data_IF_783187506173
#
_entry.id   IF_783187506173
#
_cell.length_a   1.000
_cell.length_b   1.000
_cell.length_c   1.000
_cell.angle_alpha   90.00
_cell.angle_beta   90.00
_cell.angle_gamma   90.00
#
_symmetry.space_group_name_H-M   'P 1'
#
loop_
_entity.id
_entity.type
_entity.pdbx_description
1 polymer ?
#
# COMPACT_ATOMS: atom_id res chain seq x y z
N UNK A 1 -36.52 17.58 -5.90
CA UNK A 1 -35.40 18.14 -4.70
C UNK A 1 -34.27 17.22 -5.18
N UNK A 2 -34.47 15.78 -5.54
CA UNK A 2 -33.42 14.62 -5.16
C UNK A 2 -32.29 14.76 -6.46
N UNK A 3 -32.42 15.01 -7.58
CA UNK A 3 -31.81 14.09 -9.27
C UNK A 3 -30.65 15.27 -8.64
N UNK A 4 -30.52 16.74 -8.37
CA UNK A 4 -29.20 17.39 -8.32
C UNK A 4 -28.38 17.42 -7.18
N UNK A 5 -28.99 16.56 -6.35
CA UNK A 5 -27.77 15.99 -5.06
C UNK A 5 -27.26 14.89 -5.81
N UNK A 6 -27.84 14.01 -6.03
CA UNK A 6 -26.97 12.68 -6.61
C UNK A 6 -26.51 13.25 -8.05
N UNK A 7 -26.32 14.13 -8.82
CA UNK A 7 -25.10 14.74 -9.86
C UNK A 7 -24.39 15.47 -9.40
N UNK A 8 -24.52 15.83 -8.36
CA UNK A 8 -23.20 16.97 -7.39
C UNK A 8 -22.02 16.29 -7.15
N UNK A 9 -23.01 14.83 -6.20
CA UNK A 9 -22.10 13.72 -5.49
C UNK A 9 -21.57 12.75 -6.60
N UNK A 10 -22.18 12.68 -7.25
CA UNK A 10 -21.45 11.91 -8.74
C UNK A 10 -19.90 12.36 -9.69
N UNK A 11 -20.41 13.60 -9.49
CA UNK A 11 -19.01 14.33 -9.78
C UNK A 11 -18.15 14.35 -8.84
N UNK A 12 -18.54 14.99 -7.95
CA UNK A 12 -17.25 14.94 -6.95
C UNK A 12 -16.61 13.43 -6.33
N UNK A 13 -17.52 12.43 -6.50
CA UNK A 13 -16.85 11.22 -6.23
C UNK A 13 -15.78 10.62 -7.46
N UNK A 14 -16.22 11.27 -8.73
CA UNK A 14 -15.31 11.17 -10.37
C UNK A 14 -14.11 11.86 -10.09
N UNK A 15 -14.16 12.99 -9.26
CA UNK A 15 -13.21 13.82 -9.47
C UNK A 15 -11.83 13.33 -8.45
N UNK A 16 -12.51 12.68 -7.53
CA UNK A 16 -11.66 11.65 -6.12
C UNK A 16 -11.42 10.87 -6.67
N UNK A 17 -11.71 10.40 -7.73
CA UNK A 17 -11.49 8.97 -8.44
C UNK A 17 -10.52 9.41 -9.44
N UNK A 18 -10.57 9.87 -9.94
CA UNK A 18 -9.37 10.45 -10.89
C UNK A 18 -7.95 10.94 -10.44
N UNK A 19 -8.59 11.65 -9.21
CA UNK A 19 -6.78 12.08 -8.81
C UNK A 19 -6.38 11.01 -7.50
N UNK A 20 -7.06 9.50 -7.35
CA UNK A 20 -6.32 8.35 -7.19
C UNK A 20 -6.10 7.56 -8.21
N UNK A 21 -6.23 7.33 -9.73
CA UNK A 21 -6.69 6.75 -10.29
C UNK A 21 -4.86 7.06 -11.42
N UNK A 22 -5.29 8.21 -11.46
CA UNK A 22 -3.79 8.92 -12.24
C UNK A 22 -2.56 8.61 -11.76
N UNK A 23 -2.68 8.41 -10.69
CA UNK A 23 -0.95 8.14 -9.50
C UNK A 23 -0.76 6.62 -9.64
N UNK A 24 -1.58 6.00 -10.12
CA UNK A 24 -1.37 4.14 -10.62
C UNK A 24 -0.48 4.43 -12.23
N UNK A 25 0.65 3.55 -12.20
CA UNK A 25 1.81 3.13 -13.21
C UNK A 25 0.71 2.75 -14.27
N UNK A 26 -0.70 2.34 -13.91
CA UNK A 26 -1.39 1.46 -15.47
C UNK A 26 -2.71 2.13 -15.48
N UNK A 27 -2.86 3.12 -15.36
CA UNK A 27 -3.56 4.05 -15.63
C UNK A 27 -4.38 4.32 -16.94
N UNK A 28 -5.20 3.34 -17.65
CA UNK A 28 -5.63 3.87 -18.74
C UNK A 28 -6.87 4.97 -19.10
N UNK A 29 -6.47 5.99 -19.31
CA UNK A 29 -7.76 7.15 -19.10
C UNK A 29 -8.96 6.51 -20.24
N UNK A 30 -9.74 6.04 -19.43
CA UNK A 30 -11.32 5.98 -19.54
C UNK A 30 -11.78 7.75 -20.22
N UNK A 31 -12.29 7.53 -21.84
CA UNK A 31 -13.11 8.47 -22.20
C UNK A 31 -14.49 8.97 -21.50
N UNK A 32 -15.14 9.86 -21.16
CA UNK A 32 -16.26 9.90 -20.54
C UNK A 32 -17.68 9.38 -20.90
N UNK A 33 -18.10 8.25 -20.02
CA UNK A 33 -19.00 7.49 -20.93
C UNK A 33 -19.54 6.15 -21.13
N UNK A 34 -17.80 5.32 -19.74
CA UNK A 34 -17.99 3.65 -20.68
C UNK A 34 -19.17 3.74 -19.35
N UNK A 35 -19.89 2.76 -19.65
CA UNK A 35 -20.77 1.95 -18.58
C UNK A 35 -19.50 1.27 -17.74
N UNK A 36 -20.07 1.46 -15.99
CA UNK A 36 -18.85 1.39 -14.81
C UNK A 36 -18.74 -0.71 -15.14
N UNK A 37 -17.36 -0.21 -15.21
CA UNK A 37 -16.66 -1.93 -14.88
C UNK A 37 -16.95 -2.15 -13.35
N UNK A 38 -17.04 -3.62 -13.72
CA UNK A 38 -17.53 -3.64 -11.75
C UNK A 38 -16.69 -3.23 -10.56
N UNK A 39 -15.18 -3.16 -10.97
CA UNK A 39 -14.57 -3.18 -10.40
C UNK A 39 -14.31 -1.27 -9.90
N UNK A 40 -14.93 -0.69 -10.48
CA UNK A 40 -15.55 1.23 -10.12
C UNK A 40 -16.76 0.90 -9.08
N UNK A 41 -17.99 -0.33 -9.01
CA UNK A 41 -18.78 -0.15 -8.03
C UNK A 41 -17.94 -0.51 -6.49
N UNK A 42 -17.22 -0.88 -6.49
CA UNK A 42 -15.88 -1.57 -5.47
C UNK A 42 -15.03 -0.74 -4.58
N UNK A 43 -14.18 0.16 -5.51
CA UNK A 43 -13.93 1.59 -5.39
C UNK A 43 -14.89 2.53 -4.77
N UNK A 44 -15.77 2.25 -5.43
CA UNK A 44 -17.09 3.67 -4.51
C UNK A 44 -17.83 2.85 -3.39
N UNK A 45 -17.88 1.60 -2.94
CA UNK A 45 -17.71 0.80 -1.74
C UNK A 45 -17.12 1.57 -0.39
N UNK A 46 -15.82 1.37 -1.21
CA UNK A 46 -14.65 1.88 -0.77
C UNK A 46 -14.90 3.62 -0.17
N UNK A 47 -15.41 3.85 -1.14
CA UNK A 47 -15.75 5.29 -0.73
C UNK A 47 -16.81 5.95 -0.14
N UNK A 48 -18.12 5.10 0.38
CA UNK A 48 -18.72 5.31 1.15
C UNK A 48 -18.10 4.90 2.63
N UNK A 49 -17.71 4.22 2.45
CA UNK A 49 -16.65 3.73 3.77
C UNK A 49 -16.16 5.00 4.41
N UNK A 50 -14.95 5.72 3.70
CA UNK A 50 -14.61 6.92 3.91
C UNK A 50 -15.47 8.01 4.36
N UNK A 51 -16.44 8.07 3.33
CA UNK A 51 -17.67 8.71 3.62
C UNK A 51 -18.29 9.19 4.90
N UNK A 52 -18.91 7.63 4.77
CA UNK A 52 -19.46 7.35 6.96
C UNK A 52 -18.11 8.09 7.90
N UNK A 53 -17.37 7.16 7.73
CA UNK A 53 -16.10 7.81 8.60
C UNK A 53 -15.80 9.31 8.56
N UNK A 54 -16.06 10.06 7.56
CA UNK A 54 -15.97 11.86 7.50
C UNK A 54 -16.74 12.24 8.44
N UNK A 55 -18.25 11.41 8.16
CA UNK A 55 -19.09 12.18 9.02
C UNK A 55 -19.38 11.77 10.27
N UNK A 56 -18.61 10.29 10.59
CA UNK A 56 -18.95 9.72 11.84
C UNK A 56 -17.85 9.60 12.58
N UNK A 57 -16.49 9.93 12.42
CA UNK A 57 -15.41 9.42 13.23
C UNK A 57 -13.84 10.96 12.34
N UNK A 58 -14.33 11.68 12.62
CA UNK A 58 -13.59 12.56 12.12
C UNK A 58 -12.09 12.76 11.68
N UNK A 59 -11.30 12.05 12.94
CA UNK A 59 -9.84 11.69 13.41
C UNK A 59 -9.21 10.54 12.60
N UNK A 60 -10.44 9.55 12.26
CA UNK A 60 -9.95 8.13 11.61
C UNK A 60 -10.08 8.42 9.87
N UNK A 61 -10.75 9.46 9.26
CA UNK A 61 -11.22 9.99 8.41
C UNK A 61 -9.92 10.60 7.70
N UNK A 62 -9.30 11.91 8.95
CA UNK A 62 -7.87 12.34 9.04
C UNK A 62 -6.60 11.67 8.97
N UNK A 63 -6.68 10.47 9.41
CA UNK A 63 -5.54 9.82 9.18
C UNK A 63 -5.40 8.93 8.24
N UNK A 64 -6.63 8.95 7.33
CA UNK A 64 -6.88 7.78 5.97
C UNK A 64 -6.23 9.36 5.02
N UNK A 65 -6.47 10.34 5.19
CA UNK A 65 -5.80 11.99 4.32
C UNK A 65 -4.25 12.01 4.39
N UNK A 66 -4.46 11.96 6.19
CA UNK A 66 -2.37 11.90 6.12
C UNK A 66 -1.68 11.04 5.59
N UNK A 67 -2.48 9.86 6.00
CA UNK A 67 -1.40 8.56 5.51
C UNK A 67 -1.31 8.72 4.26
N UNK A 68 -2.60 8.60 3.04
CA UNK A 68 -2.40 8.44 1.59
C UNK A 68 -1.53 10.51 1.35
N UNK A 69 -1.11 11.12 2.32
CA UNK A 69 -0.37 12.54 1.78
C UNK A 69 0.89 12.54 1.94
N UNK A 70 1.39 11.25 2.78
CA UNK A 70 2.47 11.02 3.85
C UNK A 70 3.69 11.05 2.97
N UNK A 71 4.06 10.27 1.65
CA UNK A 71 5.35 10.79 0.96
C UNK A 71 5.02 11.15 -0.36
N UNK A 72 4.15 12.01 -0.17
CA UNK A 72 3.72 12.67 -1.37
C UNK A 72 4.71 13.71 -1.91
N UNK A 73 5.14 14.30 -1.15
CA UNK A 73 6.44 15.65 -1.40
C UNK A 73 7.70 14.93 -1.96
N UNK A 74 8.00 13.62 -1.02
CA UNK A 74 9.49 12.62 -1.48
C UNK A 74 9.08 11.82 -2.99
N UNK A 75 8.08 11.60 -3.13
CA UNK A 75 7.71 10.72 -4.13
C UNK A 75 7.55 11.98 -5.34
N UNK A 76 7.18 12.73 -5.25
CA UNK A 76 7.40 14.00 -6.01
C UNK A 76 9.02 14.26 -6.60
N UNK A 77 9.98 14.43 -5.87
CA UNK A 77 11.12 14.70 -5.79
C UNK A 77 11.83 13.20 -6.72
N UNK A 78 11.35 12.10 -6.80
CA UNK A 78 12.07 11.08 -6.95
C UNK A 78 11.25 10.48 -8.39
N UNK A 79 10.11 10.76 -8.33
CA UNK A 79 9.38 10.60 -9.66
C UNK A 79 10.07 11.57 -10.78
N UNK A 80 10.49 12.48 -10.87
CA UNK A 80 11.17 13.33 -11.80
C UNK A 80 12.48 13.11 -12.22
N UNK A 81 13.36 12.26 -11.82
CA UNK A 81 14.10 11.45 -11.87
C UNK A 81 14.65 10.29 -12.53
N UNK A 82 13.68 9.87 -13.35
CA UNK A 82 13.91 8.82 -14.51
C UNK A 82 15.78 9.14 -15.39
N UNK A 83 15.55 10.39 -15.37
CA UNK A 83 17.15 10.80 -16.51
C UNK A 83 17.43 12.30 -15.97
N UNK A 84 17.83 12.30 -14.76
CA UNK A 84 18.55 13.96 -13.89
C UNK A 84 19.56 13.17 -13.34
N UNK A 85 20.59 13.73 -13.93
CA UNK A 85 21.96 13.82 -12.97
C UNK A 85 21.46 14.11 -11.43
N UNK A 86 21.59 13.07 -11.00
CA UNK A 86 22.06 13.62 -9.13
C UNK A 86 22.84 14.69 -9.14
N UNK A 87 22.40 16.15 -8.77
CA UNK A 87 23.04 16.88 -8.24
C UNK A 87 22.95 17.69 -6.59
N UNK A 88 23.95 17.94 -5.96
CA UNK A 88 23.92 19.28 -5.24
C UNK A 88 22.35 19.62 -4.75
N UNK A 89 21.56 20.09 -5.88
CA UNK A 89 20.12 20.70 -5.85
C UNK A 89 19.18 19.93 -5.62
N UNK A 90 19.09 18.12 -6.02
CA UNK A 90 18.25 17.58 -6.07
C UNK A 90 18.54 16.75 -4.76
N UNK A 91 19.59 16.65 -3.80
CA UNK A 91 19.86 16.25 -2.80
C UNK A 91 19.33 17.34 -1.63
N UNK A 92 19.07 18.73 -2.28
CA UNK A 92 18.63 19.55 -1.26
C UNK A 92 17.11 19.49 -1.25
N UNK A 93 16.47 19.46 -2.37
CA UNK A 93 14.98 19.26 -2.25
C UNK A 93 14.55 18.12 -1.44
N UNK A 94 15.50 16.69 -2.21
CA UNK A 94 15.18 15.55 -1.36
C UNK A 94 15.17 16.12 0.50
N UNK A 95 15.88 16.39 0.83
CA UNK A 95 16.03 16.95 2.01
C UNK A 95 14.99 17.79 2.54
N UNK A 96 14.83 18.78 1.99
CA UNK A 96 13.45 19.67 2.45
C UNK A 96 12.17 18.68 2.24
N UNK A 97 12.10 18.32 1.49
CA UNK A 97 10.91 17.02 0.83
C UNK A 97 10.58 15.97 2.37
N UNK A 98 12.17 15.67 2.66
CA UNK A 98 11.79 15.11 4.32
C UNK A 98 11.55 15.87 5.68
N UNK A 99 12.17 16.76 5.54
CA UNK A 99 11.44 17.82 6.67
C UNK A 99 10.20 17.72 6.53
N UNK A 100 9.41 18.10 5.69
CA UNK A 100 8.22 18.20 5.23
C UNK A 100 7.56 16.73 5.69
N UNK A 101 8.08 15.83 5.45
CA UNK A 101 7.76 14.16 5.98
C UNK A 101 7.32 14.05 7.52
N UNK A 102 8.66 14.53 7.57
CA UNK A 102 8.68 14.38 9.40
C UNK A 102 7.66 15.38 10.37
N UNK A 103 7.93 16.31 9.48
CA UNK A 103 6.31 17.29 10.12
C UNK A 103 5.21 16.72 9.73
N UNK A 104 4.62 15.80 8.73
CA UNK A 104 3.45 15.19 8.45
C UNK A 104 3.19 13.82 9.26
N UNK A 105 4.65 13.31 9.23
CA UNK A 105 4.73 12.29 10.16
C UNK A 105 3.91 12.33 11.57
N UNK A 106 4.81 12.83 12.10
CA UNK A 106 4.38 13.78 14.01
C UNK A 106 3.00 13.51 14.17
N UNK A 107 2.11 14.17 12.91
CA UNK A 107 0.66 14.25 13.41
C UNK A 107 -0.23 12.86 13.12
N UNK A 108 0.62 11.58 13.02
CA UNK A 108 -0.19 10.83 12.26
C UNK A 108 -0.10 9.93 14.00
N UNK A 109 -0.97 9.56 14.43
CA UNK A 109 -1.11 8.49 16.02
C UNK A 109 -1.53 7.34 15.39
N UNK A 110 -0.39 6.11 15.63
CA UNK A 110 -0.84 4.66 15.67
C UNK A 110 -1.80 3.85 15.98
N UNK A 111 -2.40 4.91 17.11
CA UNK A 111 -3.75 4.35 17.72
C UNK A 111 -4.94 4.54 16.62
N UNK A 112 -4.99 5.81 15.97
CA UNK A 112 -5.71 6.32 15.25
C UNK A 112 -5.75 5.07 13.72
N UNK A 113 -4.19 4.96 12.79
CA UNK A 113 -4.41 3.89 12.12
C UNK A 113 -5.04 2.57 12.35
N UNK A 114 -4.64 2.29 13.58
CA UNK A 114 -5.28 0.88 13.61
C UNK A 114 -6.67 1.29 14.21
N UNK A 115 -7.67 2.02 14.46
CA UNK A 115 -8.62 1.92 14.68
C UNK A 115 -9.36 2.53 13.13
N UNK A 116 -8.33 3.17 12.42
CA UNK A 116 -8.80 3.40 10.81
C UNK A 116 -8.94 1.72 10.12
N UNK A 117 -7.78 1.10 10.36
CA UNK A 117 -7.59 -0.13 10.14
C UNK A 117 -8.46 -1.42 9.83
N UNK A 118 -9.16 -1.11 11.23
CA UNK A 118 -10.38 -2.15 12.00
C UNK A 118 -11.83 -1.96 11.62
N UNK A 119 -11.83 -0.62 11.31
CA UNK A 119 -13.06 0.19 10.36
C UNK A 119 -13.53 -0.25 9.43
N UNK A 120 -11.87 -0.20 8.20
CA UNK A 120 -12.16 -0.87 6.86
C UNK A 120 -11.85 -2.51 6.80
N UNK A 121 -10.80 -2.89 7.64
CA UNK A 121 -11.25 -4.81 7.60
C UNK A 121 -12.37 -4.85 8.19
N UNK A 122 -13.67 -4.80 8.96
CA UNK A 122 -14.83 -5.19 9.18
C UNK A 122 -15.73 -4.72 7.98
N UNK A 123 -15.41 -3.82 7.32
CA UNK A 123 -16.61 -3.48 6.07
C UNK A 123 -15.93 -4.35 4.79
N UNK A 124 -14.90 -4.94 5.14
CA UNK A 124 -14.25 -5.77 4.17
C UNK A 124 -14.60 -7.12 4.16
N UNK A 125 -15.06 -7.59 5.69
CA UNK A 125 -15.66 -8.77 6.50
C UNK A 125 -17.02 -8.99 5.92
N UNK A 126 -17.91 -8.22 5.87
CA UNK A 126 -18.85 -8.04 5.63
C UNK A 126 -19.81 -7.92 4.46
N UNK A 127 -18.92 -8.18 3.05
CA UNK A 127 -18.75 -8.22 2.04
C UNK A 127 -17.86 -8.83 1.52
N UNK A 128 -18.26 -10.77 0.98
CA UNK A 128 -17.33 -11.39 0.70
C UNK A 128 -16.87 -11.70 -0.81
N UNK A 129 -17.77 -10.85 -1.66
CA UNK A 129 -18.07 -10.91 -2.85
C UNK A 129 -16.59 -10.53 -3.38
N UNK A 130 -16.23 -9.61 -3.49
CA UNK A 130 -14.71 -9.39 -3.87
C UNK A 130 -13.16 -9.54 -2.63
N UNK A 131 -14.07 -10.25 -1.64
CA UNK A 131 -12.98 -10.80 -0.85
C UNK A 131 -11.18 -10.68 -0.79
N UNK A 132 -10.69 -10.96 -1.32
CA UNK A 132 -10.01 -10.93 -1.71
C UNK A 132 -9.20 -9.91 -2.59
N UNK A 133 -9.63 -9.90 -3.78
CA UNK A 133 -8.78 -8.29 -4.21
C UNK A 133 -9.04 -7.37 -2.98
N UNK A 134 -10.20 -7.22 -2.24
CA UNK A 134 -10.08 -6.45 -1.12
C UNK A 134 -9.00 -6.35 0.05
N UNK A 135 -9.01 -7.63 0.06
CA UNK A 135 -7.15 -7.79 0.97
C UNK A 135 -6.08 -7.40 0.86
N UNK A 136 -6.06 -7.79 -0.91
CA UNK A 136 -4.60 -7.13 -1.51
C UNK A 136 -4.70 -5.73 -1.42
N UNK A 137 -6.21 -5.39 -1.64
CA UNK A 137 -5.98 -3.56 -1.48
C UNK A 137 -5.49 -2.86 -0.18
N UNK A 138 -6.26 -3.65 0.59
CA UNK A 138 -6.14 -3.38 1.82
C UNK A 138 -4.65 -3.06 2.70
N UNK A 139 -3.82 -4.56 2.39
CA UNK A 139 -2.29 -4.63 2.79
C UNK A 139 -1.50 -3.60 1.49
N UNK A 140 -1.73 -3.60 0.46
CA UNK A 140 -1.22 -3.07 -0.23
C UNK A 140 -1.12 -1.14 0.26
N UNK A 141 -1.93 -0.91 0.96
CA UNK A 141 -2.29 0.66 0.82
C UNK A 141 -1.84 0.92 2.29
N UNK A 142 -2.85 -0.09 3.22
CA UNK A 142 -2.67 0.09 4.92
C UNK A 142 -1.69 -0.63 5.74
N UNK A 143 -0.90 -1.71 5.06
CA UNK A 143 -0.18 -2.63 5.51
C UNK A 143 -0.62 -3.27 6.36
N UNK A 144 -1.45 -3.27 7.52
CA UNK A 144 -2.09 -3.64 8.77
C UNK A 144 -1.20 -4.95 9.13
N UNK A 145 -0.93 -5.72 8.86
CA UNK A 145 -0.38 -7.40 9.54
C UNK A 145 1.04 -6.66 9.23
N UNK A 146 1.74 -6.39 7.90
CA UNK A 146 3.79 -5.66 8.13
C UNK A 146 3.55 -4.30 8.42
N UNK A 147 2.78 -3.84 9.05
CA UNK A 147 3.06 -2.70 10.12
C UNK A 147 2.91 -3.15 11.59
N UNK A 148 2.20 -3.83 11.85
CA UNK A 148 1.95 -4.58 12.99
C UNK A 148 3.13 -5.67 13.58
N UNK A 149 3.67 -6.45 12.69
CA UNK A 149 4.82 -7.34 12.75
C UNK A 149 6.48 -6.40 13.12
N UNK A 150 6.23 -5.72 11.96
CA UNK A 150 7.32 -5.29 12.60
C UNK A 150 7.54 -4.25 13.49
N UNK A 151 6.25 -3.86 14.06
CA UNK A 151 6.26 -2.57 15.38
C UNK A 151 6.24 -3.92 16.49
N UNK A 152 5.92 -4.86 16.19
CA UNK A 152 5.77 -6.08 17.07
C UNK A 152 7.33 -6.59 17.05
N UNK A 153 8.40 -6.84 16.10
CA UNK A 153 9.98 -7.19 16.08
C UNK A 153 11.18 -6.07 16.70
N UNK A 154 10.41 -4.66 16.44
CA UNK A 154 11.16 -3.73 17.17
C UNK A 154 11.09 -3.42 18.45
N UNK A 155 9.61 -3.89 19.16
CA UNK A 155 9.44 -3.91 20.44
C UNK A 155 10.41 -4.65 21.29
N UNK A 156 10.61 -6.02 20.74
CA UNK A 156 11.22 -7.40 21.37
C UNK A 156 12.73 -7.30 21.37
N UNK A 157 13.15 -6.55 20.11
CA UNK A 157 14.41 -6.25 19.81
C UNK A 157 15.19 -5.67 21.21
N UNK A 158 16.53 -6.49 21.22
CA UNK A 158 16.93 -6.54 22.84
C UNK A 158 18.11 -5.09 22.83
N UNK A 159 18.69 -4.64 21.82
CA UNK A 159 19.52 -3.71 21.29
C UNK A 159 19.29 -2.96 19.90
N UNK A 160 20.25 -2.26 19.85
CA UNK A 160 20.38 -1.18 18.86
C UNK A 160 20.49 -1.88 17.47
N UNK A 161 21.46 -2.97 17.19
CA UNK A 161 22.05 -3.68 16.48
C UNK A 161 20.71 -4.45 16.14
N UNK A 162 19.76 -4.81 16.60
CA UNK A 162 18.87 -6.07 16.67
C UNK A 162 18.06 -5.07 15.71
N UNK A 163 17.17 -4.02 16.38
CA UNK A 163 16.36 -2.80 16.08
C UNK A 163 17.27 -2.41 14.65
N UNK A 164 18.06 -2.20 14.21
CA UNK A 164 18.69 -2.07 13.25
C UNK A 164 18.71 -2.89 11.98
N UNK A 165 18.74 -4.17 12.66
CA UNK A 165 18.88 -5.42 11.57
C UNK A 165 17.24 -5.73 10.92
N UNK A 166 16.22 -5.61 11.90
CA UNK A 166 15.03 -5.45 11.61
C UNK A 166 14.81 -4.25 10.80
N UNK A 167 14.57 -2.94 11.09
CA UNK A 167 14.42 -1.55 10.33
C UNK A 167 14.85 -2.23 8.76
N UNK A 168 16.14 -2.57 8.53
CA UNK A 168 16.78 -2.79 6.92
C UNK A 168 15.97 -3.91 6.84
N UNK A 169 15.29 -5.23 7.26
CA UNK A 169 14.82 -6.17 6.74
C UNK A 169 13.42 -5.42 6.44
N UNK A 170 13.03 -5.06 7.06
CA UNK A 170 11.57 -4.32 6.65
C UNK A 170 11.39 -3.13 5.33
N UNK A 171 12.73 -2.60 4.94
CA UNK A 171 12.93 -1.85 3.62
C UNK A 171 12.86 -2.60 2.67
N UNK A 172 13.49 -3.93 2.62
CA UNK A 172 13.55 -4.99 1.88
C UNK A 172 12.48 -5.42 1.37
N UNK A 173 11.72 -5.89 2.45
CA UNK A 173 10.15 -6.60 2.14
C UNK A 173 8.78 -5.07 1.88
N UNK A 174 9.48 -4.34 1.61
CA UNK A 174 8.79 -3.05 1.85
C UNK A 174 7.26 -3.35 0.91
N UNK A 175 7.75 -3.98 -0.21
CA UNK A 175 6.73 -4.20 -1.68
C UNK A 175 5.75 -5.49 -1.77
N UNK A 176 6.15 -6.38 -0.84
CA UNK A 176 5.59 -7.76 0.01
C UNK A 176 4.55 -7.21 0.39
N UNK A 177 2.86 -7.58 -0.46
CA UNK A 177 2.18 -6.99 0.40
C UNK A 177 1.12 -8.59 0.80
N UNK A 178 1.81 -9.82 0.51
CA UNK A 178 0.97 -10.97 0.78
C UNK A 178 1.72 -10.83 2.77
N UNK A 179 0.74 -11.30 3.15
CA UNK A 179 1.06 -11.05 4.66
C UNK A 179 1.86 -12.47 5.07
N UNK A 180 1.31 -13.58 4.59
CA UNK A 180 1.94 -14.95 4.84
C UNK A 180 3.40 -15.04 4.38
N UNK A 181 3.43 -14.79 2.86
CA UNK A 181 4.82 -14.89 2.20
C UNK A 181 5.52 -13.35 2.79
N UNK A 182 4.82 -12.77 3.77
CA UNK A 182 6.41 -11.62 4.08
C UNK A 182 6.83 -11.75 5.65
N UNK A 183 5.74 -13.19 6.08
CA UNK A 183 6.18 -14.00 7.39
C UNK A 183 7.42 -14.92 7.03
N UNK A 184 6.93 -15.44 5.51
CA UNK A 184 7.81 -16.76 5.11
C UNK A 184 9.58 -16.27 4.83
N UNK A 185 9.57 -15.08 3.86
CA UNK A 185 10.54 -14.17 3.95
C UNK A 185 11.22 -13.91 5.19
N UNK A 186 10.57 -12.83 5.66
CA UNK A 186 11.10 -12.68 7.81
C UNK A 186 11.57 -13.22 8.41
N UNK A 187 11.60 -14.56 7.87
CA UNK A 187 11.95 -15.81 8.53
C UNK A 187 13.31 -15.78 8.57
N UNK A 188 13.90 -15.62 7.36
CA UNK A 188 14.93 -15.91 6.59
C UNK A 188 16.08 -14.65 8.20
N UNK A 189 17.02 -15.44 8.28
CA UNK A 189 17.94 -15.05 9.53
C UNK A 189 18.79 -13.97 8.96
N UNK A 190 19.53 -14.47 7.83
CA UNK A 190 20.69 -13.71 7.25
C UNK A 190 19.87 -12.58 5.95
N UNK A 191 20.01 -11.61 6.29
CA UNK A 191 19.63 -10.26 5.58
C UNK A 191 19.89 -10.14 3.91
N UNK A 192 21.55 -10.66 3.74
CA UNK A 192 21.94 -11.00 2.01
C UNK A 192 20.91 -11.99 1.73
N UNK A 193 21.04 -13.13 2.44
CA UNK A 193 19.95 -14.08 1.79
C UNK A 193 18.50 -13.24 1.45
N UNK A 194 17.51 -12.37 2.60
CA UNK A 194 16.24 -12.17 2.31
C UNK A 194 16.31 -11.49 1.05
N UNK A 195 17.73 -10.79 1.02
CA UNK A 195 17.75 -9.25 -0.28
C UNK A 195 17.93 -10.34 -1.81
N UNK A 196 18.53 -11.14 -1.37
CA UNK A 196 18.31 -11.72 -2.39
C UNK A 196 17.61 -12.86 -3.11
N UNK A 197 16.98 -13.29 -2.21
CA UNK A 197 15.18 -14.20 -2.92
C UNK A 197 14.67 -12.81 -2.81
N UNK A 198 14.52 -11.85 -2.65
CA UNK A 198 13.52 -10.75 -2.94
C UNK A 198 13.83 -10.21 -4.39
N UNK A 199 14.83 -9.78 -4.72
CA UNK A 199 15.37 -9.44 -5.98
C UNK A 199 14.55 -10.80 -6.96
N UNK A 200 14.93 -11.87 -6.61
CA UNK A 200 14.72 -13.23 -7.25
C UNK A 200 13.44 -13.30 -7.64
N UNK A 201 12.07 -12.75 -6.39
CA UNK A 201 11.02 -12.66 -6.39
C UNK A 201 10.62 -11.84 -7.30
N UNK A 202 11.12 -10.62 -7.23
CA UNK A 202 10.99 -9.41 -8.39
C UNK A 202 11.09 -10.22 -9.73
N UNK A 203 12.10 -10.64 -9.65
CA UNK A 203 12.15 -10.86 -11.45
C UNK A 203 11.21 -11.75 -11.68
N UNK A 204 10.76 -12.35 -10.80
CA UNK A 204 9.83 -14.02 -11.28
C UNK A 204 8.31 -13.33 -11.71
N UNK A 205 8.08 -12.51 -10.41
CA UNK A 205 6.74 -11.85 -10.68
C UNK A 205 6.64 -11.15 -11.92
N UNK A 206 7.71 -9.89 -12.57
CA UNK A 206 7.72 -9.33 -13.75
C UNK A 206 7.56 -10.50 -14.79
N UNK A 207 8.53 -11.59 -14.75
CA UNK A 207 8.69 -12.37 -15.73
C UNK A 207 7.24 -13.57 -16.32
N UNK A 208 6.25 -13.28 -14.91
CA UNK A 208 5.18 -13.97 -14.79
C UNK A 208 4.10 -13.37 -15.11
N UNK A 209 3.48 -12.23 -14.31
CA UNK A 209 2.44 -11.21 -14.31
C UNK A 209 2.23 -10.95 -16.07
N UNK A 210 3.28 -10.26 -17.25
CA UNK A 210 2.96 -9.79 -17.69
C UNK A 210 2.29 -10.87 -19.02
N UNK A 211 3.38 -11.96 -18.97
CA UNK A 211 3.10 -12.96 -20.10
C UNK A 211 1.26 -13.77 -19.93
N UNK A 212 1.59 -13.80 -18.69
CA UNK A 212 -0.10 -14.35 -17.68
C UNK A 212 -0.96 -13.42 -18.41
N UNK A 213 -1.43 -12.43 -18.29
CA UNK A 213 -2.37 -11.79 -18.47
C UNK A 213 -2.73 -11.80 -19.93
N UNK A 214 -1.75 -11.64 -20.75
CA UNK A 214 -1.89 -11.92 -22.21
C UNK A 214 -2.36 -13.28 -22.93
N UNK A 215 -1.94 -14.02 -21.87
CA UNK A 215 -2.56 -15.73 -22.10
C UNK A 215 -3.82 -15.80 -21.58
N UNK A 216 -3.87 -15.33 -20.55
CA UNK A 216 -5.22 -14.80 -20.17
C UNK A 216 -6.36 -14.02 -20.94
N UNK A 217 -5.88 -13.10 -21.51
CA UNK A 217 -6.64 -12.53 -22.26
C UNK A 217 -6.93 -13.18 -23.91
N UNK A 218 -6.05 -14.00 -24.55
CA UNK A 218 -6.29 -15.19 -25.24
C UNK A 218 -7.28 -15.91 -25.32
N UNK A 219 -7.48 -16.51 -24.05
CA UNK A 219 -7.96 -17.56 -23.49
C UNK A 219 -9.70 -16.77 -22.90
N UNK A 220 -9.83 -15.84 -22.88
CA UNK A 220 -10.88 -14.95 -22.58
C UNK A 220 -11.57 -14.94 -24.44
N UNK A 221 -11.06 -14.52 -24.58
CA UNK A 221 -11.13 -13.79 -26.37
C UNK A 221 -11.33 -15.46 -27.14
N UNK A 222 -10.92 -16.39 -26.99
CA UNK A 222 -11.62 -18.21 -27.25
C UNK A 222 -12.36 -18.48 -26.55
N UNK A 223 -13.21 -17.92 -25.79
CA UNK A 223 -13.98 -18.18 -24.99
C UNK A 223 -14.36 -19.36 -24.61
N UNK A 224 -12.61 -20.42 -24.14
CA UNK A 224 -12.47 -21.38 -23.08
C UNK A 224 -13.39 -21.34 -21.94
N UNK A 225 -12.97 -20.44 -21.19
CA UNK A 225 -13.92 -20.24 -19.84
C UNK A 225 -15.38 -19.85 -19.66
N UNK A 226 -16.04 -20.14 -20.97
CA UNK A 226 -17.34 -19.99 -21.01
C UNK A 226 -17.74 -18.42 -20.83
N UNK A 227 -19.00 -18.16 -20.30
CA UNK A 227 -19.34 -16.41 -20.48
C UNK A 227 -19.28 -16.41 -18.75
N UNK A 228 -19.01 -17.45 -18.07
CA UNK A 228 -18.83 -16.76 -16.38
C UNK A 228 -17.64 -16.55 -16.13
N UNK A 229 -16.89 -16.73 -16.98
CA UNK A 229 -15.28 -16.51 -16.37
C UNK A 229 -14.90 -15.45 -15.19
N UNK A 230 -15.54 -14.19 -15.54
CA UNK A 230 -15.17 -13.23 -14.51
C UNK A 230 -15.44 -13.99 -13.04
N UNK A 231 -16.96 -14.29 -12.47
CA UNK A 231 -17.21 -15.54 -11.64
C UNK A 231 -16.11 -16.53 -11.19
N UNK A 232 -15.41 -17.24 -12.14
CA UNK A 232 -14.82 -18.63 -12.23
C UNK A 232 -13.53 -17.54 -11.47
N UNK A 233 -13.05 -16.51 -12.13
CA UNK A 233 -11.60 -15.87 -11.31
C UNK A 233 -11.87 -15.52 -9.58
N UNK A 234 -12.75 -14.72 -9.66
CA UNK A 234 -13.51 -14.14 -8.63
C UNK A 234 -13.65 -14.94 -7.49
N UNK A 235 -14.05 -16.47 -7.81
CA UNK A 235 -14.23 -17.36 -6.72
C UNK A 235 -12.69 -17.87 -6.63
N UNK A 236 -12.24 -17.94 -7.53
CA UNK A 236 -10.23 -18.66 -7.40
C UNK A 236 -9.59 -17.59 -6.40
N UNK A 237 -10.06 -16.39 -7.37
CA UNK A 237 -8.95 -15.49 -6.13
C UNK A 237 -9.42 -15.08 -4.45
N UNK A 238 -10.77 -15.44 -4.53
CA UNK A 238 -11.53 -15.14 -2.77
C UNK A 238 -11.04 -16.68 -1.93
N UNK A 239 -11.21 -18.17 -2.96
CA UNK A 239 -10.46 -18.91 -2.64
C UNK A 239 -9.34 -18.97 -2.00
N UNK A 240 -8.13 -18.59 -2.67
CA UNK A 240 -6.77 -18.18 -2.45
C UNK A 240 -6.30 -17.48 -1.58
N UNK A 241 -7.25 -16.27 -0.97
CA UNK A 241 -7.20 -15.09 -0.17
C UNK A 241 -6.88 -15.97 0.93
N UNK A 242 -7.52 -16.58 1.82
CA UNK A 242 -7.24 -17.45 2.87
C UNK A 242 -5.50 -18.35 3.04
N UNK A 243 -5.33 -18.50 1.78
CA UNK A 243 -3.91 -19.20 2.09
C UNK A 243 -2.57 -18.24 1.74
N UNK A 244 -2.82 -17.26 1.42
CA UNK A 244 -1.83 -15.90 1.06
C UNK A 244 -2.16 -14.50 2.00
N UNK A 245 -3.23 -14.81 2.86
CA UNK A 245 -3.62 -13.65 4.00
C UNK A 245 -3.64 -13.98 5.20
N UNK A 246 -4.19 -13.72 6.25
CA UNK A 246 -4.68 -14.24 7.55
C UNK A 246 -5.99 -14.27 8.04
N UNK A 247 -6.05 -14.62 9.13
CA UNK A 247 -7.33 -14.75 9.27
C UNK A 247 -7.38 -13.28 10.24
N UNK A 248 -8.67 -12.78 9.78
CA UNK A 248 -9.19 -11.25 10.46
C UNK A 248 -9.68 -11.23 11.69
N UNK A 249 -10.19 -12.37 12.06
CA UNK A 249 -10.78 -12.51 13.88
C UNK A 249 -9.16 -12.74 14.47
N UNK A 250 -8.37 -12.99 13.72
CA UNK A 250 -7.24 -13.47 14.90
C UNK A 250 -6.14 -12.14 15.46
N UNK A 251 -6.29 -10.94 14.50
CA UNK A 251 -5.91 -9.76 14.91
C UNK A 251 -5.92 -9.21 15.90
N UNK A 252 -5.17 -9.13 16.98
CA UNK A 252 -4.78 -8.50 18.16
C UNK A 252 -4.95 -6.90 17.73
N UNK A 253 -5.74 -6.19 18.62
CA UNK A 253 -5.85 -4.61 18.11
C UNK A 253 -5.04 -3.54 18.80
N UNK A 254 -4.75 -4.22 19.87
CA UNK A 254 -3.42 -3.66 21.33
C UNK A 254 -3.02 -2.81 20.75
N UNK A 255 -2.53 -1.15 21.24
CA UNK A 255 -1.43 -0.36 21.01
C UNK A 255 -1.22 0.10 22.58
N UNK A 256 0.30 -0.31 22.65
CA UNK A 256 0.81 0.43 23.85
C UNK A 256 1.71 1.86 23.18
N UNK A 257 1.90 2.64 24.26
CA UNK A 257 2.42 3.65 24.42
C UNK A 257 3.23 3.65 23.32
N UNK A 258 4.93 2.52 23.82
CA UNK A 258 5.99 2.51 23.07
C UNK A 258 6.13 2.18 21.86
N UNK A 259 4.41 1.99 21.09
CA UNK A 259 4.26 1.44 19.83
C UNK A 259 4.67 2.68 18.54
N UNK A 260 4.09 3.93 19.52
CA UNK A 260 4.18 5.15 18.65
C UNK A 260 5.85 5.14 18.18
N UNK A 261 6.71 5.57 18.39
CA UNK A 261 7.81 5.39 18.58
C UNK A 261 8.63 4.62 17.31
N UNK A 262 8.06 3.25 17.45
CA UNK A 262 8.09 2.18 16.74
C UNK A 262 7.72 2.34 15.65
N UNK A 263 6.74 2.68 15.01
CA UNK A 263 5.78 3.19 14.34
C UNK A 263 6.47 4.24 13.05
N UNK A 264 6.70 5.31 14.24
CA UNK A 264 7.63 6.52 12.97
C UNK A 264 8.60 5.82 13.11
N UNK A 265 9.50 4.82 13.08
CA UNK A 265 10.65 4.59 12.62
C UNK A 265 10.48 3.86 11.65
N UNK A 266 9.34 2.75 11.62
CA UNK A 266 9.28 2.15 10.30
C UNK A 266 8.95 2.85 8.80
N UNK A 267 8.15 4.28 9.04
CA UNK A 267 7.80 5.15 7.92
C UNK A 267 8.73 6.01 7.75
N UNK A 268 9.60 6.59 8.81
CA UNK A 268 10.82 7.08 8.37
C UNK A 268 11.79 6.42 7.65
N UNK A 269 12.25 4.79 7.73
CA UNK A 269 13.35 4.33 7.29
C UNK A 269 13.16 4.01 6.23
N UNK A 270 12.00 3.83 4.72
CA UNK A 270 12.57 3.49 3.47
C UNK A 270 12.98 5.25 2.95
N UNK A 271 12.74 6.68 3.99
CA UNK A 271 13.17 7.75 3.08
C UNK A 271 14.34 7.74 3.86
N UNK A 272 14.52 7.51 4.79
CA UNK A 272 16.05 7.89 5.39
C UNK A 272 17.16 6.90 4.41
N UNK A 273 16.86 5.72 4.31
CA UNK A 273 17.83 5.23 3.36
C UNK A 273 17.89 5.12 1.95
N UNK A 274 16.95 5.77 1.11
CA UNK A 274 17.09 6.77 -0.13
C UNK A 274 17.92 7.87 0.14
N UNK A 275 17.47 8.74 1.10
CA UNK A 275 18.82 10.02 1.14
C UNK A 275 20.05 9.21 1.39
N UNK A 276 20.05 8.36 2.28
CA UNK A 276 21.44 7.71 2.17
C UNK A 276 22.40 7.06 1.31
N UNK A 277 21.40 6.70 0.56
CA UNK A 277 22.28 5.94 -0.79
C UNK A 277 22.68 7.35 -1.39
N UNK A 278 21.63 8.27 -2.10
CA UNK A 278 22.06 9.63 -2.52
C UNK A 278 22.80 10.17 -2.30
N UNK A 279 23.27 10.41 -0.48
CA UNK A 279 24.40 11.25 -0.61
C UNK A 279 25.78 10.26 -0.50
N UNK A 280 25.71 9.11 -0.67
CA UNK A 280 27.17 7.95 -0.61
C UNK A 280 27.30 8.48 -1.85
N UNK A 281 26.35 8.40 -3.13
CA UNK A 281 27.10 8.43 -4.24
C UNK A 281 27.74 9.88 -4.89
N UNK A 282 27.16 10.85 -3.94
CA UNK A 282 27.97 12.02 -4.06
C UNK A 282 29.52 11.96 -3.63
N UNK A 283 30.00 11.35 -2.40
CA UNK A 283 30.79 11.06 -2.17
C UNK A 283 32.21 10.66 -2.87
N UNK A 284 31.39 9.40 -3.56
CA UNK A 284 32.51 8.43 -4.94
C UNK A 284 32.47 9.26 -5.90
N UNK A 285 32.02 10.74 -6.28
CA UNK A 285 32.55 11.54 -7.26
C UNK A 285 33.41 12.56 -7.06
N UNK A 286 34.32 12.44 -6.06
CA UNK A 286 35.77 13.45 -5.19
C UNK A 286 36.91 12.41 -5.03
#
# INVERSE_FOLDING_TARGET
MGFKIIEQEAIKLRKIRNRLLSKRQTYIKRSEGSVMSIDLKFEWSFMYVLEKLANSNEDLFDTYKRIGNLYNDVGKVLSWNTSVNLDKAHHRELVDAYNKFLSKLKKIEYKNLVDLQKEILLHICKDKLYYGINMYRFERQLRLFTIRNEIGYLLKAKDDEEERYFIKKSIILNDLHFPKLYNDFSAFNEIDTVLSYMQQFSSLKSCVIGPSCLILDKLIELNIFGQNWEQLFLDNINNLTEKVFYNPDKIDYNVIISSQEKFEKILKAPVEFMIHQIAKMFKEEI
#
